data_IF_869587791403
#
_entry.id   IF_869587791403
#
_cell.length_a   1.000
_cell.length_b   1.000
_cell.length_c   1.000
_cell.angle_alpha   90.00
_cell.angle_beta   90.00
_cell.angle_gamma   90.00
#
_symmetry.space_group_name_H-M   'P 1'
#
loop_
_entity.id
_entity.type
_entity.pdbx_description
1 polymer ?
#
# COMPACT_ATOMS: atom_id res chain seq x y z
N UNK A 1 -5.30 13.68 -14.06
CA UNK A 1 -5.96 12.64 -12.96
C UNK A 1 -5.63 11.21 -12.85
N UNK A 2 -4.69 10.78 -11.70
CA UNK A 2 -4.45 9.14 -11.71
C UNK A 2 -5.96 8.74 -11.60
N UNK A 3 -6.00 7.61 -12.47
CA UNK A 3 -7.70 6.52 -12.36
C UNK A 3 -7.73 5.78 -11.10
N UNK A 4 -9.10 6.37 -10.06
CA UNK A 4 -9.09 5.27 -9.23
C UNK A 4 -10.51 4.28 -9.63
N UNK A 5 -9.72 2.71 -9.07
CA UNK A 5 -10.81 1.87 -9.01
C UNK A 5 -11.03 1.60 -7.68
N UNK A 6 -12.49 0.70 -7.52
CA UNK A 6 -12.94 0.43 -6.45
C UNK A 6 -13.09 -1.06 -6.46
N UNK A 7 -12.61 -1.97 -5.53
CA UNK A 7 -12.98 -3.43 -5.21
C UNK A 7 -13.29 -3.33 -3.67
N UNK A 8 -13.74 -4.83 -3.70
CA UNK A 8 -14.57 -5.54 -2.36
C UNK A 8 -13.51 -6.77 -2.37
N UNK A 9 -12.84 -6.89 -0.90
CA UNK A 9 -12.16 -8.23 -0.84
C UNK A 9 -11.79 -8.39 0.18
N UNK A 10 -12.50 -9.58 1.26
CA UNK A 10 -12.37 -10.44 2.55
C UNK A 10 -13.26 -9.29 3.32
N UNK A 11 -14.67 -8.78 2.62
CA UNK A 11 -15.38 -7.69 3.70
C UNK A 11 -14.74 -6.33 3.65
N UNK A 12 -13.25 -5.81 3.32
CA UNK A 12 -12.89 -4.46 3.01
C UNK A 12 -13.07 -4.37 1.60
N UNK A 13 -13.75 -3.03 2.17
CA UNK A 13 -13.30 -2.19 0.25
C UNK A 13 -12.23 -1.13 0.25
N UNK A 14 -12.06 -1.20 -0.91
CA UNK A 14 -10.51 -0.40 -1.69
C UNK A 14 -10.82 0.46 -2.42
N UNK A 15 -10.27 1.39 -2.44
CA UNK A 15 -9.93 2.29 -3.61
C UNK A 15 -8.08 2.32 -4.29
N UNK A 16 -7.93 1.91 -5.00
CA UNK A 16 -7.03 1.87 -5.92
C UNK A 16 -6.81 2.41 -7.09
N UNK A 17 -5.40 3.03 -7.13
CA UNK A 17 -4.69 3.58 -8.27
C UNK A 17 -4.05 2.60 -9.39
N UNK A 18 -4.13 0.93 -8.98
CA UNK A 18 -3.67 0.16 -9.47
C UNK A 18 -5.31 -0.71 -10.07
N UNK A 19 -5.22 -1.04 -11.36
CA UNK A 19 -6.39 -2.07 -11.86
C UNK A 19 -6.04 -3.46 -11.43
N UNK A 20 -6.81 -3.86 -10.90
CA UNK A 20 -7.00 -5.23 -10.75
C UNK A 20 -8.35 -5.96 -11.12
N UNK A 21 -7.99 -6.55 -12.66
CA UNK A 21 -9.21 -7.00 -12.97
C UNK A 21 -9.96 -8.39 -12.46
N UNK A 22 -9.13 -9.01 -11.38
CA UNK A 22 -9.26 -10.34 -10.79
C UNK A 22 -10.32 -10.01 -9.73
N UNK A 23 -10.46 -8.57 -8.93
CA UNK A 23 -11.05 -8.19 -8.46
C UNK A 23 -12.65 -7.69 -8.26
N UNK A 24 -13.19 -8.02 -7.18
CA UNK A 24 -14.71 -7.91 -7.20
C UNK A 24 -14.92 -6.25 -7.52
N UNK A 25 -15.52 -5.68 -8.21
CA UNK A 25 -15.79 -4.45 -8.37
C UNK A 25 -16.75 -3.78 -7.04
N UNK A 26 -16.62 -2.76 -6.64
CA UNK A 26 -17.27 -2.11 -5.52
C UNK A 26 -17.51 -0.84 -6.03
N UNK A 27 -18.77 -0.11 -4.80
CA UNK A 27 -19.01 1.40 -4.48
C UNK A 27 -19.39 1.87 -3.19
N UNK A 28 -19.09 3.19 -3.07
CA UNK A 28 -19.59 3.83 -2.07
C UNK A 28 -18.15 3.97 -1.21
N UNK A 29 -17.84 4.16 0.43
CA UNK A 29 -17.29 4.64 1.06
C UNK A 29 -16.13 3.20 1.38
N UNK A 30 -14.57 3.74 1.10
CA UNK A 30 -13.69 2.66 1.08
C UNK A 30 -12.94 2.69 2.59
N UNK A 31 -12.68 1.72 2.90
CA UNK A 31 -12.23 1.45 4.47
C UNK A 31 -10.35 1.09 3.96
N UNK A 32 -9.96 0.93 2.85
CA UNK A 32 -8.43 1.32 2.29
C UNK A 32 -7.98 1.73 1.35
N UNK A 33 -7.01 2.60 0.93
CA UNK A 33 -7.00 3.49 0.09
C UNK A 33 -4.77 2.51 -0.12
N UNK A 34 -5.03 2.78 -2.03
CA UNK A 34 -3.71 2.29 -2.47
C UNK A 34 -3.53 3.57 -3.73
N UNK A 35 -1.97 4.02 -3.32
CA UNK A 35 -1.49 4.89 -4.42
C UNK A 35 -0.39 4.24 -4.72
N UNK A 36 -0.14 4.68 -5.92
CA UNK A 36 1.36 5.08 -6.43
C UNK A 36 1.97 5.97 -6.17
N UNK A 37 2.75 5.97 -5.31
CA UNK A 37 3.47 7.32 -5.39
C UNK A 37 4.69 6.70 -4.52
N UNK A 38 5.73 7.97 -3.96
CA UNK A 38 7.33 7.97 -3.22
C UNK A 38 6.50 7.66 -1.84
N UNK A 39 7.70 6.80 -1.20
CA UNK A 39 7.44 5.94 0.03
C UNK A 39 8.63 6.79 1.28
N UNK A 40 8.93 6.56 1.74
CA UNK A 40 9.75 6.68 3.14
C UNK A 40 10.49 5.89 2.62
N UNK A 41 11.94 5.80 3.03
CA UNK A 41 12.92 4.64 2.27
C UNK A 41 13.60 4.59 4.05
N UNK A 42 13.00 5.08 4.97
CA UNK A 42 12.64 4.24 6.77
C UNK A 42 12.08 4.45 7.19
N UNK A 43 11.56 4.01 8.81
CA UNK A 43 10.35 4.29 9.48
C UNK A 43 11.55 4.70 10.52
N UNK A 44 11.04 5.86 11.45
CA UNK A 44 12.38 6.64 11.71
C UNK A 44 12.17 5.68 13.64
N UNK A 45 12.49 5.29 14.16
CA UNK A 45 12.31 3.93 15.66
C UNK A 45 11.61 2.91 15.61
N UNK A 46 11.87 2.70 14.71
CA UNK A 46 11.30 0.65 14.20
C UNK A 46 11.92 0.20 15.29
N UNK A 47 10.31 -0.27 15.95
CA UNK A 47 10.04 -1.14 16.59
C UNK A 47 10.39 -2.50 16.11
N UNK A 48 10.29 -3.60 15.21
CA UNK A 48 10.62 -4.30 14.59
C UNK A 48 11.28 -4.25 13.00
N UNK A 49 12.67 -4.93 12.92
CA UNK A 49 13.32 -4.85 11.38
C UNK A 49 13.42 -6.38 11.01
N UNK A 50 13.29 -6.63 9.71
CA UNK A 50 13.46 -7.95 9.57
C UNK A 50 14.32 -7.39 8.02
N UNK A 51 14.81 -8.63 7.39
CA UNK A 51 15.24 -8.52 6.43
C UNK A 51 15.39 -7.52 5.08
N UNK A 52 13.96 -7.71 4.44
CA UNK A 52 13.09 -6.78 3.90
C UNK A 52 12.18 -6.07 4.43
N UNK A 53 11.88 -5.47 5.75
CA UNK A 53 10.69 -4.81 6.15
C UNK A 53 11.35 -4.26 7.47
N UNK A 54 10.90 -3.09 7.47
CA UNK A 54 10.66 -2.09 9.04
C UNK A 54 9.29 -1.90 9.15
N UNK A 55 9.09 -1.77 11.02
CA UNK A 55 7.60 -1.73 11.24
C UNK A 55 7.60 -0.73 12.68
N UNK A 56 6.95 -0.14 13.06
CA UNK A 56 6.52 0.37 14.46
C UNK A 56 5.03 0.55 14.41
N UNK A 57 4.15 0.82 15.28
CA UNK A 57 3.06 1.29 15.62
C UNK A 57 2.67 1.80 15.05
N UNK A 58 1.44 1.65 13.86
CA UNK A 58 0.45 2.17 12.52
C UNK A 58 1.32 2.12 11.42
N UNK A 59 2.73 1.95 11.29
CA UNK A 59 3.45 2.16 9.84
C UNK A 59 4.31 0.65 9.58
N UNK A 60 4.29 0.72 8.79
CA UNK A 60 4.99 -0.94 8.10
C UNK A 60 6.03 -0.17 6.38
N UNK A 61 6.81 -0.46 6.12
CA UNK A 61 7.77 -0.58 5.12
C UNK A 61 8.27 -1.73 4.62
N UNK A 62 7.79 -2.19 3.39
CA UNK A 62 8.09 -3.80 2.75
C UNK A 62 9.10 -3.08 1.84
N UNK A 63 10.27 -3.66 1.54
CA UNK A 63 11.51 -3.55 0.92
C UNK A 63 11.76 -4.59 -0.11
N UNK A 64 11.22 -4.42 -1.49
CA UNK A 64 11.34 -5.67 -2.10
C UNK A 64 12.58 -5.14 -3.52
N UNK A 65 13.59 -5.82 -3.37
CA UNK A 65 14.96 -4.38 -3.86
C UNK A 65 14.69 -5.40 -5.59
N UNK A 66 14.53 -4.27 -6.36
CA UNK A 66 14.41 -4.21 -7.68
C UNK A 66 13.24 -4.33 -7.97
N UNK A 67 12.24 -4.17 -7.01
CA UNK A 67 10.69 -4.31 -7.82
C UNK A 67 9.74 -3.27 -7.11
N UNK A 68 9.45 -2.87 -5.81
CA UNK A 68 9.14 -2.09 -5.39
C UNK A 68 8.78 -2.25 -3.98
N UNK A 69 8.54 -0.97 -3.52
CA UNK A 69 8.54 -0.40 -1.76
C UNK A 69 7.27 -0.30 -1.73
N UNK A 70 6.50 -1.10 -0.69
CA UNK A 70 5.17 -0.52 -0.04
C UNK A 70 5.27 0.05 1.23
N UNK A 71 4.53 1.24 1.87
CA UNK A 71 4.16 1.59 2.87
C UNK A 71 3.10 1.93 3.17
N UNK A 72 2.80 1.16 4.53
CA UNK A 72 1.72 1.07 5.32
C UNK A 72 1.31 2.22 6.42
N UNK A 73 0.47 2.71 6.13
CA UNK A 73 0.22 3.69 7.35
C UNK A 73 -1.40 3.57 8.07
N UNK A 74 -1.40 3.92 9.33
CA UNK A 74 -2.54 3.83 10.20
C UNK A 74 -3.68 2.33 9.90
N UNK A 75 -2.99 1.79 9.00
CA UNK A 75 -3.83 0.39 8.58
C UNK A 75 -5.20 0.58 7.65
N UNK A 76 -4.94 1.99 6.88
CA UNK A 76 -5.65 1.69 6.20
C UNK A 76 -5.27 2.82 4.86
N UNK A 77 -4.18 3.09 4.68
CA UNK A 77 -3.08 4.15 3.78
C UNK A 77 -1.64 3.06 3.17
N UNK A 78 -1.82 2.58 1.68
CA UNK A 78 -0.74 2.39 1.00
C UNK A 78 -0.44 2.83 0.18
N UNK A 79 1.23 3.13 -0.16
CA UNK A 79 1.64 3.58 -0.97
C UNK A 79 2.49 2.79 -1.59
N UNK A 80 2.71 2.57 -2.58
CA UNK A 80 3.28 1.59 -3.52
C UNK A 80 4.31 2.71 -4.33
N UNK A 81 5.52 2.60 -4.20
CA UNK A 81 6.97 3.33 -5.08
C UNK A 81 7.29 2.01 -6.51
N UNK A 82 6.79 1.73 -7.18
CA UNK A 82 7.50 0.50 -7.98
C UNK A 82 9.04 1.44 -8.45
N UNK A 83 10.23 -0.14 -8.32
CA UNK A 83 11.19 -0.33 -8.26
C UNK A 83 11.36 0.53 -9.80
N UNK A 84 13.11 1.03 -9.85
CA UNK A 84 13.88 1.02 -11.60
C UNK A 84 13.51 -0.34 -12.09
N UNK A 85 12.57 -0.30 -13.50
CA UNK A 85 12.48 -1.15 -14.23
C UNK A 85 13.75 -1.02 -15.27
#
# INVERSE_FOLDING_TARGET
MADSFFYKIFGLKIRSEIEFPELQKSSGKHDVSIYVGSTPDRIENPERTGARFTASPGRFLLKIDGIAKYFVREGNLIVVEPGPG
#
